data_IF_941535831253
#
_entry.id   IF_941535831253
#
_cell.length_a   1.000
_cell.length_b   1.000
_cell.length_c   1.000
_cell.angle_alpha   90.00
_cell.angle_beta   90.00
_cell.angle_gamma   90.00
#
_symmetry.space_group_name_H-M   'P 1'
#
loop_
_entity.id
_entity.type
_entity.pdbx_description
1 polymer ?
#
# COMPACT_ATOMS: atom_id res chain seq x y z
N UNK A 1 9.50 -35.55 -77.33
CA UNK A 1 8.62 -35.43 -77.37
C UNK A 1 8.25 -34.69 -75.77
N UNK A 2 8.12 -33.10 -75.75
CA UNK A 2 8.94 -32.41 -74.73
C UNK A 2 7.13 -31.67 -74.70
N UNK A 3 6.38 -31.90 -73.45
CA UNK A 3 5.72 -30.93 -72.94
C UNK A 3 6.15 -29.94 -71.76
N UNK A 4 5.72 -28.65 -72.02
CA UNK A 4 6.08 -27.64 -71.44
C UNK A 4 4.88 -27.04 -70.77
N UNK A 5 5.25 -27.52 -69.19
CA UNK A 5 3.52 -26.97 -68.38
C UNK A 5 4.18 -25.27 -68.07
N UNK A 6 3.18 -24.55 -68.58
CA UNK A 6 3.16 -22.96 -68.36
C UNK A 6 2.58 -22.97 -67.39
N UNK A 7 2.88 -22.28 -66.16
CA UNK A 7 2.71 -21.63 -64.97
C UNK A 7 1.89 -20.29 -65.26
N UNK A 8 0.73 -20.46 -65.14
CA UNK A 8 -0.11 -19.45 -64.57
C UNK A 8 0.32 -18.61 -63.32
N UNK A 9 0.85 -17.33 -63.37
CA UNK A 9 0.78 -16.48 -62.72
C UNK A 9 -0.02 -15.50 -62.56
N UNK A 10 -1.08 -15.68 -61.24
CA UNK A 10 -1.90 -14.59 -61.29
C UNK A 10 -1.64 -13.44 -60.26
N UNK A 11 -2.37 -12.30 -61.01
CA UNK A 11 -1.45 -11.08 -60.09
C UNK A 11 -2.68 -10.72 -58.65
N UNK A 12 -1.33 -10.64 -58.32
CA UNK A 12 -1.46 -10.28 -56.59
C UNK A 12 -2.05 -8.76 -56.57
N UNK A 13 -3.34 -8.71 -56.46
CA UNK A 13 -4.39 -7.52 -56.07
C UNK A 13 -3.48 -6.78 -54.71
N UNK A 14 -3.25 -5.82 -54.70
CA UNK A 14 -2.44 -4.73 -53.60
C UNK A 14 -3.57 -3.84 -53.96
N UNK A 15 -4.34 -4.22 -52.79
CA UNK A 15 -5.25 -3.21 -51.79
C UNK A 15 -4.38 -2.07 -51.67
N UNK A 16 -4.14 -0.81 -51.59
CA UNK A 16 -3.85 0.13 -51.29
C UNK A 16 -4.10 0.04 -49.65
N UNK A 17 -3.44 0.15 -48.61
CA UNK A 17 -3.73 0.14 -47.24
C UNK A 17 -3.72 2.14 -47.23
N UNK A 18 -5.08 2.45 -46.73
CA UNK A 18 -4.80 4.11 -46.72
C UNK A 18 -4.17 3.85 -45.28
N UNK A 19 -2.96 5.34 -45.71
CA UNK A 19 -1.77 5.80 -45.02
C UNK A 19 -2.83 7.05 -44.00
N UNK A 20 -2.92 6.58 -42.61
CA UNK A 20 -3.59 7.45 -41.98
C UNK A 20 -3.28 8.77 -42.27
N UNK A 21 -4.24 9.98 -42.46
CA UNK A 21 -3.79 11.59 -42.38
C UNK A 21 -3.09 11.73 -41.20
N UNK A 22 -1.93 12.06 -41.43
CA UNK A 22 -0.75 12.96 -40.26
C UNK A 22 -1.96 14.09 -39.46
N UNK A 23 -2.70 14.40 -39.69
CA UNK A 23 -3.85 15.14 -38.79
C UNK A 23 -5.07 14.79 -38.10
N UNK A 24 -4.84 13.50 -38.30
CA UNK A 24 -5.78 12.12 -37.14
C UNK A 24 -4.93 11.78 -36.07
N UNK A 25 -4.00 11.39 -36.11
CA UNK A 25 -2.81 11.08 -35.59
C UNK A 25 -2.16 12.45 -34.45
N UNK A 26 -2.20 13.62 -34.93
CA UNK A 26 -1.83 14.58 -34.19
C UNK A 26 -2.89 15.14 -33.50
N UNK A 27 -4.01 14.99 -33.39
CA UNK A 27 -5.38 14.89 -32.56
C UNK A 27 -5.63 14.01 -32.22
N UNK A 28 -5.62 12.85 -32.22
CA UNK A 28 -5.63 11.46 -30.92
C UNK A 28 -4.35 11.89 -29.90
N UNK A 29 -3.46 12.00 -30.29
CA UNK A 29 -2.01 12.47 -29.73
C UNK A 29 -1.72 13.53 -28.50
N UNK A 30 -2.79 15.17 -29.07
CA UNK A 30 -2.90 15.81 -27.95
C UNK A 30 -4.26 15.42 -27.62
N UNK A 31 -5.46 14.87 -27.71
CA UNK A 31 -6.43 14.42 -26.95
C UNK A 31 -6.10 13.39 -25.50
N UNK A 32 -4.93 12.17 -26.16
CA UNK A 32 -4.24 11.31 -25.00
C UNK A 32 -3.25 12.51 -24.25
N UNK A 33 -2.34 13.12 -24.53
CA UNK A 33 -2.04 13.84 -23.62
C UNK A 33 -2.82 15.12 -22.42
N UNK A 34 -3.55 15.35 -23.16
CA UNK A 34 -4.87 16.34 -22.27
C UNK A 34 -5.73 15.37 -20.81
N UNK A 35 -5.87 14.26 -21.25
CA UNK A 35 -6.61 12.89 -20.32
C UNK A 35 -5.05 13.09 -19.60
N UNK A 36 -4.33 12.58 -20.31
CA UNK A 36 -3.47 12.17 -19.09
C UNK A 36 -3.00 13.15 -18.20
N UNK A 37 -2.92 14.71 -18.63
CA UNK A 37 -2.56 15.75 -17.60
C UNK A 37 -3.77 15.86 -16.65
N UNK A 38 -4.81 15.52 -16.99
CA UNK A 38 -6.34 15.68 -16.33
C UNK A 38 -6.33 14.71 -15.00
N UNK A 39 -5.72 13.77 -15.70
CA UNK A 39 -5.59 12.64 -14.38
C UNK A 39 -4.56 12.99 -13.18
N UNK A 40 -3.35 13.17 -13.94
CA UNK A 40 -2.12 14.04 -13.11
C UNK A 40 -2.62 14.95 -12.11
N UNK A 41 -3.56 15.67 -12.93
CA UNK A 41 -4.01 17.04 -11.97
C UNK A 41 -4.99 16.98 -10.63
N UNK A 42 -5.67 15.83 -10.70
CA UNK A 42 -6.73 14.94 -9.99
C UNK A 42 -5.94 14.25 -8.93
N UNK A 43 -4.87 13.53 -9.05
CA UNK A 43 -4.07 12.92 -8.54
C UNK A 43 -3.11 14.02 -7.51
N UNK A 44 -2.93 14.97 -8.03
CA UNK A 44 -1.91 16.20 -7.21
C UNK A 44 -2.95 16.66 -6.63
N UNK A 45 -3.88 17.39 -6.95
CA UNK A 45 -5.19 17.64 -5.62
C UNK A 45 -5.48 16.54 -4.52
N UNK A 46 -5.69 15.32 -5.05
CA UNK A 46 -5.86 14.36 -4.00
C UNK A 46 -4.78 14.06 -3.43
N UNK A 47 -3.78 14.28 -3.68
CA UNK A 47 -2.98 14.41 -2.65
C UNK A 47 -2.52 15.52 -1.76
N UNK A 48 -2.80 16.64 -2.33
CA UNK A 48 -2.53 17.60 -1.54
C UNK A 48 -3.88 18.12 -0.50
N UNK A 49 -5.02 17.72 -0.90
CA UNK A 49 -6.14 17.75 0.27
C UNK A 49 -6.18 16.77 0.73
N UNK A 50 -5.14 15.46 1.05
CA UNK A 50 -4.52 14.79 1.95
C UNK A 50 -3.67 14.77 3.10
N UNK A 51 -3.17 16.55 2.84
CA UNK A 51 -1.97 16.65 3.79
C UNK A 51 -2.81 17.78 4.89
N UNK A 52 -3.91 18.41 4.37
CA UNK A 52 -4.54 19.57 5.65
C UNK A 52 -5.89 18.98 6.50
N UNK A 53 -5.68 17.57 6.71
CA UNK A 53 -6.06 16.72 7.97
C UNK A 53 -4.90 16.72 8.72
N UNK A 54 -5.75 17.36 10.08
CA UNK A 54 -5.08 17.33 11.09
C UNK A 54 -4.03 16.55 11.49
N UNK A 55 -2.89 16.62 11.73
CA UNK A 55 -2.02 14.67 11.64
C UNK A 55 -1.84 15.10 12.85
N UNK A 56 -3.18 13.49 13.38
CA UNK A 56 -2.51 13.19 14.80
C UNK A 56 -1.48 12.47 14.97
N UNK A 57 -0.48 12.98 15.93
CA UNK A 57 0.35 12.07 16.36
C UNK A 57 0.39 10.72 16.82
N UNK A 58 1.12 9.42 15.95
CA UNK A 58 1.08 7.91 15.90
C UNK A 58 1.46 8.11 17.35
N UNK A 59 0.68 6.79 17.62
CA UNK A 59 1.18 6.08 19.24
C UNK A 59 2.30 5.15 18.42
N UNK A 60 3.76 5.24 18.64
CA UNK A 60 4.74 5.07 18.27
C UNK A 60 4.87 4.08 19.62
N UNK A 61 5.24 2.50 19.02
CA UNK A 61 6.18 1.22 20.07
C UNK A 61 7.39 0.80 18.90
N UNK A 62 8.67 0.98 19.65
CA UNK A 62 9.67 0.53 19.39
C UNK A 62 10.05 -0.42 20.28
N UNK A 63 10.43 -1.70 19.32
CA UNK A 63 10.90 -3.07 20.07
C UNK A 63 12.47 -3.00 20.14
N UNK A 64 13.21 -2.87 21.35
CA UNK A 64 14.49 -2.86 21.29
C UNK A 64 15.15 -4.89 20.57
N UNK A 65 16.08 -5.13 20.41
CA UNK A 65 16.81 -6.40 20.37
C UNK A 65 17.18 -7.04 21.86
N UNK A 66 16.77 -8.05 21.41
CA UNK A 66 16.40 -9.25 22.30
C UNK A 66 15.29 -9.26 23.28
N UNK A 67 14.39 -8.14 22.60
CA UNK A 67 13.06 -8.31 23.57
C UNK A 67 12.46 -9.24 23.69
N UNK A 68 11.69 -9.97 22.65
CA UNK A 68 11.21 -11.22 22.03
C UNK A 68 11.54 -12.65 23.43
N UNK A 69 13.01 -12.68 23.64
CA UNK A 69 13.87 -13.03 24.74
C UNK A 69 13.57 -13.03 26.04
N UNK A 70 13.52 -11.61 26.20
CA UNK A 70 13.21 -10.79 27.73
C UNK A 70 11.99 -11.04 28.24
N UNK A 71 10.61 -11.31 26.71
CA UNK A 71 9.14 -11.23 27.28
C UNK A 71 9.14 -12.97 28.13
N UNK A 72 9.92 -13.96 27.23
CA UNK A 72 10.04 -14.56 27.12
C UNK A 72 10.11 -16.00 28.74
N UNK A 73 11.37 -15.10 28.86
CA UNK A 73 12.18 -15.34 30.27
C UNK A 73 11.44 -14.62 31.06
N UNK A 74 10.67 -13.15 31.13
CA UNK A 74 9.94 -12.81 31.91
C UNK A 74 11.12 -11.67 32.74
N UNK A 75 11.97 -11.39 32.25
CA UNK A 75 13.28 -10.05 32.34
C UNK A 75 13.16 -9.07 32.26
N UNK A 76 12.02 -8.97 30.85
CA UNK A 76 11.16 -7.40 30.36
C UNK A 76 9.69 -7.52 30.58
N UNK A 77 9.58 -6.46 30.90
CA UNK A 77 7.48 -6.31 31.37
C UNK A 77 7.34 -5.79 29.65
N UNK A 78 5.61 -6.05 29.86
CA UNK A 78 5.15 -5.83 28.83
C UNK A 78 5.75 -4.55 28.31
N UNK A 79 5.74 -4.44 26.71
CA UNK A 79 5.94 -3.36 25.67
C UNK A 79 4.78 -2.34 25.80
N UNK A 80 3.95 -2.76 25.89
CA UNK A 80 2.64 -1.84 25.44
C UNK A 80 1.42 -2.55 26.72
N UNK A 81 1.04 -1.40 27.12
CA UNK A 81 -0.37 -1.22 28.43
C UNK A 81 -1.40 -2.19 27.90
N UNK A 82 -1.80 -2.92 29.00
CA UNK A 82 -2.67 -3.58 28.35
C UNK A 82 -3.82 -3.25 27.58
N UNK A 83 -4.63 -1.75 27.87
CA UNK A 83 -5.33 -1.43 27.04
C UNK A 83 -4.71 0.08 26.10
N UNK A 84 -4.84 0.32 25.21
CA UNK A 84 -3.76 1.27 24.16
C UNK A 84 -5.05 2.60 23.64
N UNK A 85 -5.46 3.62 24.18
CA UNK A 85 -6.26 4.88 23.76
C UNK A 85 -5.62 5.15 22.64
N UNK A 86 -6.60 5.43 21.41
CA UNK A 86 -6.35 6.14 20.23
C UNK A 86 -7.49 7.80 20.04
N UNK A 87 -7.40 8.21 19.33
CA UNK A 87 -8.00 8.92 18.60
C UNK A 87 -8.71 8.16 17.40
N UNK A 88 -10.03 8.63 16.91
CA UNK A 88 -10.34 8.32 15.56
C UNK A 88 -9.47 8.91 14.50
N UNK A 89 -8.67 7.57 13.49
CA UNK A 89 -7.86 8.49 12.75
C UNK A 89 -6.04 8.08 13.19
N UNK A 90 -6.04 7.55 13.97
CA UNK A 90 -4.54 7.97 14.68
C UNK A 90 -4.62 6.37 14.23
N UNK A 91 -2.40 6.28 14.11
CA UNK A 91 -2.41 5.35 13.95
C UNK A 91 -1.28 4.48 14.99
N UNK A 92 -0.98 3.46 15.29
CA UNK A 92 -0.72 3.02 15.88
C UNK A 92 0.25 2.18 15.12
N UNK A 93 2.16 2.30 15.45
CA UNK A 93 3.13 2.31 14.40
C UNK A 93 4.01 1.72 15.48
N UNK A 94 4.24 0.24 14.73
CA UNK A 94 5.22 -0.97 15.43
C UNK A 94 6.80 -0.68 14.80
N UNK A 95 7.85 -0.26 15.42
CA UNK A 95 8.61 -0.77 14.61
C UNK A 95 10.06 -2.06 15.32
N UNK A 96 10.40 -2.29 14.20
CA UNK A 96 10.83 -3.79 15.19
C UNK A 96 12.21 -3.60 14.77
N UNK A 97 13.22 -3.80 15.88
CA UNK A 97 14.41 -3.92 16.01
C UNK A 97 15.16 -4.80 16.44
N UNK A 98 13.97 -5.69 17.10
CA UNK A 98 14.60 -7.18 17.53
C UNK A 98 15.01 -7.94 16.32
N UNK A 99 15.66 -9.21 16.56
CA UNK A 99 16.14 -10.55 15.82
C UNK A 99 14.91 -11.24 15.85
N UNK A 100 13.72 -10.94 16.35
CA UNK A 100 12.70 -11.89 15.71
C UNK A 100 11.18 -11.04 15.18
N UNK A 101 10.51 -11.63 14.73
CA UNK A 101 9.24 -11.02 14.16
C UNK A 101 8.44 -11.03 15.57
N UNK A 102 7.78 -9.93 15.31
CA UNK A 102 6.62 -9.38 16.48
C UNK A 102 5.46 -8.98 15.49
N UNK A 103 4.33 -9.27 16.43
CA UNK A 103 2.98 -9.46 15.89
C UNK A 103 1.87 -8.18 16.17
N UNK A 104 1.36 -7.71 15.28
CA UNK A 104 0.05 -6.88 15.82
C UNK A 104 -1.22 -7.07 15.31
N UNK A 105 -2.21 -8.09 15.85
CA UNK A 105 -3.13 -8.20 14.98
C UNK A 105 -2.76 -9.43 13.85
N UNK A 106 -2.95 -9.11 12.34
CA UNK A 106 -2.83 -9.48 11.43
C UNK A 106 -1.27 -9.11 10.86
N UNK A 107 -1.01 -7.73 11.18
CA UNK A 107 0.41 -7.39 10.94
C UNK A 107 1.25 -8.27 11.62
N UNK A 108 2.72 -8.49 10.87
CA UNK A 108 3.36 -9.27 11.37
C UNK A 108 4.66 -8.06 10.86
N UNK A 109 5.91 -7.58 12.14
CA UNK A 109 7.01 -6.55 11.87
C UNK A 109 8.06 -7.91 11.78
N UNK A 110 8.90 -7.96 10.42
CA UNK A 110 10.13 -8.88 10.53
C UNK A 110 11.40 -7.55 10.81
N UNK A 111 12.58 -8.21 11.36
CA UNK A 111 13.92 -7.16 11.80
C UNK A 111 13.75 -5.62 11.06
N UNK A 112 13.66 -5.25 11.36
CA UNK A 112 14.10 -4.08 10.67
C UNK A 112 12.49 -2.84 10.01
N UNK A 113 11.78 -3.46 10.12
CA UNK A 113 10.45 -3.38 9.60
C UNK A 113 9.87 -2.25 10.54
N UNK A 114 8.94 -1.33 9.88
CA UNK A 114 7.75 -0.72 10.45
C UNK A 114 6.33 -1.22 9.63
N UNK A 115 5.49 -1.27 10.85
CA UNK A 115 4.37 -1.59 9.98
C UNK A 115 2.70 -0.61 10.86
N UNK A 116 2.25 -0.47 10.56
CA UNK A 116 1.31 1.23 11.33
C UNK A 116 -0.30 0.03 10.44
N UNK A 117 -1.10 0.33 11.62
CA UNK A 117 -2.17 0.31 11.85
C UNK A 117 -3.33 1.48 12.10
N UNK A 118 -4.41 1.10 11.39
CA UNK A 118 -5.38 3.11 11.46
C UNK A 118 -6.56 2.19 11.93
N UNK A 119 -7.35 3.03 12.73
CA UNK A 119 -8.29 3.26 13.60
C UNK A 119 -9.39 4.38 13.34
N UNK A 120 -10.09 4.49 11.80
CA UNK A 120 -10.99 5.42 11.16
C UNK A 120 -12.67 5.74 12.35
N UNK A 121 -12.35 4.70 13.25
CA UNK A 121 -14.10 5.00 13.83
C UNK A 121 -13.42 4.54 14.69
N UNK A 122 -14.42 4.92 15.81
CA UNK A 122 -14.53 4.81 17.06
C UNK A 122 -14.89 3.35 17.70
N UNK A 123 -14.67 2.70 18.49
CA UNK A 123 -14.59 1.29 19.16
C UNK A 123 -13.80 0.88 20.01
N UNK A 124 -13.97 -0.67 20.59
CA UNK A 124 -13.42 -1.34 21.00
C UNK A 124 -12.51 -2.72 20.13
N UNK A 125 -11.42 -2.55 19.61
CA UNK A 125 -10.89 -3.68 19.39
C UNK A 125 -9.70 -4.41 20.16
N UNK A 126 -10.24 -5.85 20.21
CA UNK A 126 -9.54 -6.63 20.49
C UNK A 126 -8.27 -7.62 19.71
N UNK A 127 -7.11 -7.19 19.96
CA UNK A 127 -5.93 -8.27 18.79
C UNK A 127 -5.41 -8.53 19.46
N UNK A 128 -4.69 -9.97 18.97
CA UNK A 128 -3.44 -10.50 19.14
C UNK A 128 -2.11 -9.85 19.07
N UNK A 129 -1.29 -9.94 20.01
CA UNK A 129 -0.01 -9.16 20.22
C UNK A 129 1.09 -10.20 20.65
N UNK A 130 2.87 -10.23 20.02
CA UNK A 130 3.75 -10.56 20.90
C UNK A 130 4.61 -9.80 21.70
N UNK A 131 3.77 -8.24 21.66
CA UNK A 131 4.67 -7.29 22.80
C UNK A 131 4.18 -7.44 24.17
N UNK A 132 3.27 -8.47 24.80
CA UNK A 132 2.78 -8.78 25.66
C UNK A 132 3.16 -10.43 26.17
N UNK A 133 3.17 -10.67 27.11
CA UNK A 133 3.08 -12.09 27.14
C UNK A 133 1.82 -12.45 27.80
N UNK A 134 0.90 -12.00 28.05
CA UNK A 134 -0.70 -12.60 27.56
C UNK A 134 -0.94 -12.50 26.39
N UNK A 135 -0.24 -12.52 25.25
CA UNK A 135 -0.44 -12.31 23.98
C UNK A 135 -1.78 -11.41 23.44
N UNK A 136 -2.05 -10.67 24.24
CA UNK A 136 -3.73 -9.69 24.27
C UNK A 136 -3.24 -8.11 24.17
N UNK A 137 -4.21 -7.32 23.63
CA UNK A 137 -4.38 -6.03 23.55
C UNK A 137 -5.37 -5.29 23.42
N UNK A 138 -5.74 -4.58 24.26
CA UNK A 138 -7.09 -3.60 23.74
C UNK A 138 -6.98 -2.69 23.16
N UNK A 139 -7.87 -1.97 22.50
CA UNK A 139 -7.38 -0.75 21.43
C UNK A 139 -8.61 -0.27 21.88
N UNK A 140 -9.03 0.85 22.37
CA UNK A 140 -9.54 1.53 22.87
C UNK A 140 -9.89 3.02 21.63
N UNK A 141 -10.86 3.44 20.91
CA UNK A 141 -10.57 4.59 19.73
C UNK A 141 -11.94 4.98 19.85
N UNK A 142 -11.41 6.52 20.53
CA UNK A 142 -12.67 7.77 21.13
C UNK A 142 -12.11 8.65 20.76
N UNK A 143 -12.97 9.41 20.67
CA UNK A 143 -12.81 10.95 20.67
C UNK A 143 -12.56 11.96 21.46
N UNK A 144 -11.62 12.90 21.24
CA UNK A 144 -11.26 13.98 22.46
C UNK A 144 -12.19 14.49 23.23
N UNK A 145 -13.09 14.10 24.65
CA UNK A 145 -14.01 15.05 25.25
C UNK A 145 -14.09 17.00 25.64
#
# INVERSE_FOLDING_TARGET
>A
MTAILEKDATPVDETPTPRPSGRGALVRALLLMAVVGAALAVMIVVVVNQSDAPTIDPFEVSVAADTATGLASGDVDDLVPATIRLQPGQQLVLRNNDWQPHTLGDLVAERGDTVRMSFPSEGRHITATSLRADGRLTILVESPS
#
